data_IF_706730972849
#
_entry.id   IF_706730972849
#
_cell.length_a   1.000
_cell.length_b   1.000
_cell.length_c   1.000
_cell.angle_alpha   90.00
_cell.angle_beta   90.00
_cell.angle_gamma   90.00
#
_symmetry.space_group_name_H-M   'P 1'
#
loop_
_entity.id
_entity.type
_entity.pdbx_description
1 polymer ?
#
# COMPACT_ATOMS: atom_id res chain seq x y z
N UNK A 1 -23.25 -2.64 -10.30
CA UNK A 1 -21.95 -2.16 -9.67
C UNK A 1 -20.85 -2.68 -9.29
N UNK A 2 -19.57 -1.72 -9.90
CA UNK A 2 -18.30 -2.57 -10.03
C UNK A 2 -17.97 -1.99 -8.25
N UNK A 3 -17.48 -3.08 -7.82
CA UNK A 3 -16.66 -2.99 -6.70
C UNK A 3 -15.17 -1.96 -6.59
N UNK A 4 -14.99 -1.49 -4.72
CA UNK A 4 -13.62 -0.73 -4.93
C UNK A 4 -12.53 -1.67 -4.06
N UNK A 5 -11.30 -1.41 -4.84
CA UNK A 5 -10.34 -1.77 -4.21
C UNK A 5 -9.38 -0.72 -3.77
N UNK A 6 -8.54 -1.42 -2.80
CA UNK A 6 -7.26 -0.24 -2.21
C UNK A 6 -6.33 -1.05 -1.94
N UNK A 7 -5.53 0.02 -2.57
CA UNK A 7 -3.72 -0.43 -2.66
C UNK A 7 -2.90 0.80 -1.86
N UNK A 8 -2.68 -0.08 -1.10
CA UNK A 8 -1.71 0.29 -0.09
C UNK A 8 -0.21 0.35 -0.94
N UNK A 9 0.30 1.80 -1.12
CA UNK A 9 1.44 1.74 -2.22
C UNK A 9 2.42 2.59 -0.73
N UNK A 10 3.70 1.77 -1.22
CA UNK A 10 4.88 2.13 -0.94
C UNK A 10 5.67 1.70 -2.06
N UNK A 11 7.34 2.52 -1.98
CA UNK A 11 8.61 2.26 -2.98
C UNK A 11 9.28 1.88 -2.17
N UNK A 12 9.01 0.69 -2.41
CA UNK A 12 9.58 -0.54 -1.99
C UNK A 12 9.10 -1.68 -2.98
N UNK A 13 10.08 -3.08 -3.17
CA UNK A 13 9.83 -3.83 -3.93
C UNK A 13 8.70 -4.76 -3.65
N UNK A 14 7.87 -4.72 -2.41
CA UNK A 14 6.79 -5.05 -2.08
C UNK A 14 5.57 -4.37 -2.80
N UNK A 15 5.75 -3.21 -2.70
CA UNK A 15 4.75 -2.19 -2.44
C UNK A 15 4.65 -2.39 -4.15
N UNK A 16 5.65 -2.27 -4.86
CA UNK A 16 5.39 -1.79 -6.06
C UNK A 16 4.36 -3.45 -7.08
N UNK A 17 5.09 -4.85 -6.23
CA UNK A 17 3.92 -6.22 -6.49
C UNK A 17 2.85 -5.57 -6.11
N UNK A 18 2.47 -4.84 -5.18
CA UNK A 18 0.91 -4.82 -4.54
C UNK A 18 0.36 -3.75 -5.42
N UNK A 19 1.37 -2.81 -5.80
CA UNK A 19 0.56 -1.95 -7.01
C UNK A 19 0.49 -2.78 -8.55
N UNK A 20 1.20 -3.53 -8.81
CA UNK A 20 1.33 -4.07 -10.38
C UNK A 20 0.05 -5.05 -10.32
N UNK A 21 -0.13 -5.65 -9.20
CA UNK A 21 -0.68 -6.59 -8.73
C UNK A 21 -2.46 -6.01 -9.14
N UNK A 22 -2.80 -4.86 -7.87
CA UNK A 22 -3.96 -4.11 -8.03
C UNK A 22 -4.43 -3.46 -9.67
N UNK A 23 -2.97 -3.23 -10.35
CA UNK A 23 -3.56 -2.62 -11.59
C UNK A 23 -4.45 -3.69 -12.59
N UNK A 24 -3.36 -5.03 -12.65
CA UNK A 24 -4.03 -6.03 -13.07
C UNK A 24 -5.73 -6.51 -12.52
N UNK A 25 -5.67 -6.65 -11.37
CA UNK A 25 -7.13 -7.19 -10.98
C UNK A 25 -7.94 -5.98 -10.95
N UNK A 26 -7.92 -4.60 -10.81
CA UNK A 26 -9.04 -3.63 -10.96
C UNK A 26 -9.34 -3.92 -12.42
N UNK A 27 -8.37 -3.58 -13.50
CA UNK A 27 -9.00 -4.06 -14.86
C UNK A 27 -9.97 -4.83 -15.33
N UNK A 28 -8.88 -6.57 -14.52
CA UNK A 28 -9.70 -7.73 -15.03
C UNK A 28 -10.67 -7.59 -14.19
N UNK A 29 -11.29 -7.42 -13.33
CA UNK A 29 -12.59 -7.34 -12.53
C UNK A 29 -13.71 -6.14 -12.43
N UNK A 30 -12.76 -5.11 -13.61
CA UNK A 30 -13.91 -3.84 -13.98
C UNK A 30 -14.20 -2.92 -12.21
N UNK A 31 -12.97 -3.24 -11.31
CA UNK A 31 -12.89 -2.41 -9.92
C UNK A 31 -12.57 -0.59 -10.30
N UNK A 32 -13.00 0.06 -9.47
CA UNK A 32 -12.79 1.16 -8.98
C UNK A 32 -11.27 1.03 -8.04
N UNK A 33 -10.19 1.61 -8.51
CA UNK A 33 -8.93 1.64 -7.57
C UNK A 33 -8.67 2.86 -6.89
N UNK A 34 -7.91 2.77 -5.93
CA UNK A 34 -7.62 3.92 -4.59
C UNK A 34 -6.34 3.26 -4.12
N UNK A 35 -5.64 4.58 -4.67
CA UNK A 35 -4.00 4.07 -4.35
C UNK A 35 -4.30 4.73 -2.83
N UNK A 36 -3.75 4.21 -1.80
CA UNK A 36 -3.30 4.71 -0.38
C UNK A 36 -1.78 5.03 -0.31
N UNK A 37 -1.34 6.06 0.08
CA UNK A 37 -0.27 6.28 0.92
C UNK A 37 -0.02 7.06 2.63
N UNK A 38 0.16 6.24 3.32
CA UNK A 38 0.08 6.31 4.69
C UNK A 38 1.78 6.55 4.82
N UNK A 39 1.76 7.81 5.03
CA UNK A 39 3.22 8.32 5.60
C UNK A 39 3.55 8.19 7.42
N UNK A 40 4.28 7.47 7.64
CA UNK A 40 4.53 7.21 9.15
C UNK A 40 4.88 8.38 9.48
N UNK A 41 3.88 9.21 10.43
CA UNK A 41 4.50 10.81 10.80
C UNK A 41 5.21 10.16 11.83
N UNK A 42 6.51 11.23 11.71
CA UNK A 42 7.79 10.88 13.14
C UNK A 42 7.08 12.17 14.36
N UNK A 43 6.31 11.46 15.18
CA UNK A 43 5.71 12.31 16.78
C UNK A 43 6.53 13.20 16.56
N UNK A 44 5.83 14.58 16.46
CA UNK A 44 6.55 16.13 16.47
C UNK A 44 7.53 16.09 17.62
N UNK A 45 8.55 16.05 17.78
CA UNK A 45 9.66 16.21 18.64
C UNK A 45 8.66 17.77 19.19
N UNK A 46 7.70 17.85 20.17
CA UNK A 46 8.06 18.68 20.62
C UNK A 46 9.04 20.31 20.73
N UNK A 47 9.22 20.82 20.13
CA UNK A 47 9.93 21.94 20.35
C UNK A 47 9.67 22.90 21.62
N UNK A 48 10.06 23.19 22.34
CA UNK A 48 9.72 24.07 23.70
C UNK A 48 9.35 25.33 22.96
N UNK A 49 9.16 25.60 22.03
CA UNK A 49 9.12 27.36 21.20
C UNK A 49 7.53 26.78 20.08
N UNK A 50 6.53 25.91 20.24
CA UNK A 50 5.12 25.90 19.69
C UNK A 50 4.82 26.35 17.92
N UNK A 51 5.87 25.85 17.52
CA UNK A 51 5.69 26.11 16.20
C UNK A 51 5.79 24.88 15.08
N UNK A 52 4.64 24.65 15.00
CA UNK A 52 4.33 23.44 13.64
C UNK A 52 5.23 22.85 12.76
N UNK A 53 5.39 21.75 13.04
CA UNK A 53 7.08 21.08 12.56
C UNK A 53 6.64 21.03 11.03
N UNK A 54 7.57 21.54 10.57
CA UNK A 54 8.05 21.86 9.16
C UNK A 54 8.05 20.29 8.94
N UNK A 55 8.63 19.41 9.02
CA UNK A 55 8.63 18.04 9.17
C UNK A 55 7.05 17.14 8.44
N UNK A 56 5.95 17.33 9.02
CA UNK A 56 4.70 16.91 8.49
C UNK A 56 4.33 17.71 7.30
N UNK A 57 4.65 18.62 6.84
CA UNK A 57 4.00 19.31 5.70
C UNK A 57 5.09 18.78 4.39
N UNK A 58 6.84 18.39 4.59
CA UNK A 58 7.47 17.72 3.77
C UNK A 58 6.69 16.35 3.66
N UNK A 59 6.29 15.47 4.58
CA UNK A 59 5.96 14.22 4.13
C UNK A 59 4.36 13.80 3.80
N UNK A 60 4.01 15.10 3.50
CA UNK A 60 2.64 14.81 3.24
C UNK A 60 2.79 15.37 1.91
N UNK A 61 3.82 16.30 1.27
CA UNK A 61 4.02 16.69 0.00
C UNK A 61 4.23 15.60 -0.77
N UNK A 62 5.42 15.01 0.12
CA UNK A 62 6.61 13.88 -0.43
C UNK A 62 5.46 12.66 -0.78
N UNK A 63 4.48 12.34 -0.32
CA UNK A 63 3.65 11.24 0.10
C UNK A 63 2.60 11.53 -1.65
N UNK A 64 2.34 12.45 -1.88
CA UNK A 64 1.78 13.06 -2.68
C UNK A 64 2.22 12.94 -4.42
N UNK A 65 3.42 13.19 -4.42
CA UNK A 65 4.42 12.57 -5.02
C UNK A 65 4.76 12.00 -5.50
N UNK A 66 4.94 10.72 -4.68
CA UNK A 66 5.10 9.33 -4.65
C UNK A 66 4.00 9.05 -5.28
N UNK A 67 3.00 8.78 -4.91
CA UNK A 67 1.53 8.84 -5.28
C UNK A 67 1.52 8.63 -6.84
N UNK A 68 1.84 10.41 -6.88
CA UNK A 68 1.55 10.59 -8.72
C UNK A 68 2.83 9.76 -9.47
N UNK A 69 3.60 9.67 -9.58
CA UNK A 69 5.28 9.41 -9.99
C UNK A 69 4.86 7.56 -10.32
N UNK A 70 4.18 7.03 -9.13
CA UNK A 70 4.16 5.14 -9.24
C UNK A 70 3.02 5.54 -9.96
N UNK A 71 1.78 5.83 -9.85
CA UNK A 71 0.54 6.02 -10.82
C UNK A 71 0.91 6.16 -12.28
N UNK A 72 1.47 7.02 -12.35
CA UNK A 72 2.34 6.99 -13.80
C UNK A 72 3.15 5.74 -14.57
N UNK A 73 3.51 5.44 -13.37
CA UNK A 73 4.47 4.19 -13.43
C UNK A 73 3.76 3.17 -14.10
N UNK A 74 2.59 2.93 -13.64
CA UNK A 74 2.01 2.16 -13.46
C UNK A 74 0.71 2.33 -14.76
N UNK A 75 0.81 3.44 -15.21
CA UNK A 75 -0.25 3.85 -16.20
C UNK A 75 -1.60 3.95 -15.36
N UNK A 76 -1.49 4.30 -14.40
CA UNK A 76 -3.25 4.75 -13.38
C UNK A 76 -3.25 6.04 -13.06
N UNK A 77 -2.36 6.57 -13.61
CA UNK A 77 -2.79 8.53 -13.42
C UNK A 77 -4.04 8.80 -13.77
N UNK A 78 -4.34 8.44 -14.77
CA UNK A 78 -6.48 8.80 -15.17
C UNK A 78 -7.23 7.90 -14.86
N UNK A 79 -7.06 6.97 -13.98
CA UNK A 79 -7.89 6.07 -13.69
C UNK A 79 -8.18 5.45 -12.52
N UNK A 80 -7.04 5.82 -11.55
CA UNK A 80 -7.02 5.69 -10.29
C UNK A 80 -6.98 6.50 -9.24
N UNK A 81 -7.88 6.87 -8.21
CA UNK A 81 -7.82 7.85 -7.17
C UNK A 81 -6.70 7.46 -6.35
N UNK A 82 -5.89 8.87 -5.76
CA UNK A 82 -4.85 8.91 -5.25
C UNK A 82 -5.04 9.51 -3.38
N UNK A 83 -4.92 9.07 -2.48
CA UNK A 83 -4.87 9.30 -1.50
C UNK A 83 -4.23 9.43 -0.41
N UNK A 84 -3.07 10.50 0.13
CA UNK A 84 -2.32 10.57 0.86
C UNK A 84 -2.60 11.30 2.53
N UNK A 85 -1.82 10.75 3.29
CA UNK A 85 -2.26 10.65 4.71
C UNK A 85 -0.77 10.58 5.22
N UNK A 86 -0.72 11.20 6.58
CA UNK A 86 0.24 10.85 7.58
C UNK A 86 -0.44 10.28 8.55
N UNK A 87 0.00 8.99 9.53
CA UNK A 87 -0.49 8.65 10.87
C UNK A 87 -0.05 7.58 10.70
N UNK A 88 -0.82 6.51 11.67
CA UNK A 88 -0.83 4.83 11.52
C UNK A 88 -1.11 4.40 10.34
N UNK A 89 -0.37 3.37 9.08
CA UNK A 89 -0.84 2.59 8.58
C UNK A 89 -2.79 1.91 8.11
N UNK A 90 -2.15 1.11 9.24
CA UNK A 90 -3.44 0.17 9.76
C UNK A 90 -5.14 1.00 9.39
N UNK A 91 -4.93 1.94 10.58
CA UNK A 91 -5.65 3.20 11.03
C UNK A 91 -6.05 3.94 9.87
N UNK A 92 -5.32 3.84 9.08
CA UNK A 92 -5.62 5.28 8.24
C UNK A 92 -6.62 4.43 6.83
N UNK A 93 -5.97 3.43 6.87
CA UNK A 93 -6.00 2.25 5.66
C UNK A 93 -7.62 1.84 5.86
N UNK A 94 -7.96 1.40 7.05
CA UNK A 94 -9.40 0.78 7.62
C UNK A 94 -10.22 2.16 7.70
N UNK A 95 -9.67 3.35 7.55
CA UNK A 95 -10.83 4.38 7.54
C UNK A 95 -11.44 4.83 6.31
N UNK A 96 -10.20 4.77 5.38
CA UNK A 96 -10.13 5.29 4.00
C UNK A 96 -10.87 3.92 3.46
N UNK A 97 -11.03 2.85 3.45
CA UNK A 97 -11.68 1.18 3.08
C UNK A 97 -13.26 1.62 3.69
N UNK A 98 -13.52 2.17 4.95
CA UNK A 98 -14.71 2.67 5.55
C UNK A 98 -15.59 3.79 4.71
N UNK A 99 -14.33 4.51 4.21
CA UNK A 99 -14.81 5.73 3.66
C UNK A 99 -15.53 5.66 2.27
N UNK A 100 -14.95 4.54 1.43
CA UNK A 100 -15.07 4.02 0.10
C UNK A 100 -15.64 3.24 0.10
N UNK A 101 -16.34 2.11 0.45
CA UNK A 101 -16.78 1.69 0.84
C UNK A 101 -16.44 0.33 0.22
N UNK A 102 -14.88 0.00 0.61
CA UNK A 102 -13.91 -1.08 -0.26
C UNK A 102 -14.54 -2.19 0.11
N UNK A 103 -14.46 -3.60 -0.64
CA UNK A 103 -14.41 -4.37 -0.76
C UNK A 103 -13.34 -5.58 -0.76
N UNK A 104 -12.17 -4.85 -0.86
CA UNK A 104 -10.29 -5.62 -0.93
C UNK A 104 -9.57 -4.54 -0.43
N UNK A 105 -9.11 -4.72 0.45
CA UNK A 105 -7.60 -4.02 0.18
C UNK A 105 -6.21 -5.02 -0.25
N UNK A 106 -5.53 -4.16 -0.86
CA UNK A 106 -4.07 -5.22 -1.37
C UNK A 106 -2.69 -4.00 -0.63
N UNK A 107 -2.26 -5.07 -0.09
CA UNK A 107 -1.17 -4.70 0.62
C UNK A 107 0.25 -5.79 0.18
N UNK A 108 1.60 -5.07 -0.15
CA UNK A 108 2.91 -6.06 -0.17
C UNK A 108 3.10 -6.65 1.02
N UNK A 109 3.51 -7.50 0.46
CA UNK A 109 4.59 -8.86 1.52
C UNK A 109 5.46 -7.61 2.28
N UNK A 110 5.76 -8.17 3.22
CA UNK A 110 6.97 -7.61 3.54
C UNK A 110 8.07 -7.98 4.02
N UNK A 111 9.27 -7.54 3.77
CA UNK A 111 10.42 -7.73 3.19
C UNK A 111 11.47 -8.94 4.12
N UNK A 112 11.37 -9.85 4.17
CA UNK A 112 12.53 -10.89 5.07
C UNK A 112 13.27 -10.42 5.55
N UNK A 113 13.31 -10.25 7.33
CA UNK A 113 14.56 -9.84 7.99
C UNK A 113 14.45 -10.61 9.72
N UNK A 114 15.37 -11.35 10.63
CA UNK A 114 14.95 -11.41 11.81
C UNK A 114 14.94 -10.41 12.66
N UNK A 115 15.21 -8.93 12.13
CA UNK A 115 14.42 -8.15 13.14
C UNK A 115 13.46 -7.39 13.30
N UNK A 116 12.68 -8.00 11.99
CA UNK A 116 11.20 -7.19 11.39
C UNK A 116 10.13 -8.15 11.99
N UNK A 117 10.47 -9.59 12.30
CA UNK A 117 9.24 -10.57 12.46
C UNK A 117 9.10 -10.38 14.00
N UNK A 118 10.00 -8.95 14.88
CA UNK A 118 9.50 -8.88 16.50
C UNK A 118 8.79 -7.70 16.52
N UNK A 119 8.53 -6.86 15.37
CA UNK A 119 7.69 -5.63 15.32
C UNK A 119 6.53 -5.72 14.58
N UNK A 120 6.34 -7.05 14.34
CA UNK A 120 5.48 -7.08 13.23
C UNK A 120 3.90 -8.04 13.70
N UNK A 121 3.02 -7.25 14.59
CA UNK A 121 1.86 -7.34 14.10
C UNK A 121 2.01 -6.88 12.69
N UNK A 122 1.93 -7.86 11.63
CA UNK A 122 2.51 -7.86 10.26
C UNK A 122 0.75 -6.36 10.13
N UNK A 123 0.95 -5.36 9.34
CA UNK A 123 -0.42 -4.38 8.62
C UNK A 123 -1.16 -5.36 8.26
N UNK A 124 -1.36 -6.78 8.00
CA UNK A 124 -2.03 -7.38 7.74
C UNK A 124 -3.05 -7.58 8.85
N UNK A 125 -2.21 -7.81 9.73
CA UNK A 125 -2.93 -8.58 11.34
C UNK A 125 -3.67 -6.99 11.89
N UNK A 126 -3.19 -6.07 11.53
CA UNK A 126 -3.29 -4.91 12.34
C UNK A 126 -4.63 -4.17 11.04
N UNK A 127 -4.55 -4.47 10.10
CA UNK A 127 -5.61 -4.04 9.70
C UNK A 127 -6.79 -4.98 9.71
N UNK A 128 -6.69 -6.25 9.96
CA UNK A 128 -8.14 -7.18 10.57
C UNK A 128 -8.46 -6.53 11.81
N UNK A 129 -8.08 -5.97 12.73
CA UNK A 129 -8.34 -4.98 13.76
C UNK A 129 -9.39 -4.05 13.52
N UNK A 130 -8.66 -3.25 12.86
CA UNK A 130 -9.08 -2.26 12.17
C UNK A 130 -10.77 -1.88 11.31
N UNK A 131 -10.71 -3.26 10.57
CA UNK A 131 -11.94 -3.05 9.48
C UNK A 131 -12.02 -4.35 9.00
N UNK A 132 -13.48 -4.83 8.66
CA UNK A 132 -13.81 -5.95 8.19
C UNK A 132 -13.71 -6.51 6.82
N UNK A 133 -12.96 -5.71 5.88
CA UNK A 133 -12.32 -5.77 4.71
C UNK A 133 -11.19 -6.65 4.44
N UNK A 134 -11.80 -7.62 3.51
CA UNK A 134 -10.50 -8.65 3.07
C UNK A 134 -9.07 -8.52 2.72
N UNK A 135 -8.36 -8.23 3.06
CA UNK A 135 -7.04 -8.29 2.82
C UNK A 135 -6.15 -8.93 2.21
N UNK A 136 -5.92 -8.63 0.54
CA UNK A 136 -5.06 -9.49 -0.26
C UNK A 136 -3.59 -9.15 -0.45
N UNK A 137 -2.64 -9.98 0.42
CA UNK A 137 -1.10 -9.86 0.37
C UNK A 137 -0.48 -10.19 -1.28
N UNK A 138 0.23 -9.47 -2.17
CA UNK A 138 0.97 -9.08 -2.77
C UNK A 138 2.15 -10.10 -2.74
N UNK A 139 2.21 -11.24 -3.23
CA UNK A 139 3.28 -12.12 -3.24
C UNK A 139 4.64 -11.63 -3.88
N UNK A 140 5.88 -11.11 -3.08
CA UNK A 140 6.74 -11.24 -3.89
C UNK A 140 7.21 -12.04 -5.19
N UNK A 141 6.97 -11.90 -6.24
CA UNK A 141 6.98 -12.45 -7.32
C UNK A 141 8.29 -13.71 -7.78
N UNK A 142 9.35 -14.00 -7.27
CA UNK A 142 10.50 -14.24 -7.37
C UNK A 142 10.10 -15.90 -7.76
N UNK A 143 9.79 -16.41 -6.77
CA UNK A 143 9.96 -17.76 -6.20
C UNK A 143 8.94 -18.75 -7.27
N UNK A 144 7.96 -18.07 -8.06
CA UNK A 144 6.98 -19.00 -9.11
C UNK A 144 8.12 -18.97 -10.46
N UNK A 145 8.77 -17.62 -10.69
CA UNK A 145 8.98 -17.60 -11.95
C UNK A 145 10.22 -18.45 -11.96
N UNK A 146 10.93 -19.05 -10.86
CA UNK A 146 11.96 -19.49 -10.99
C UNK A 146 11.56 -20.96 -10.66
N UNK A 147 10.25 -21.37 -10.12
CA UNK A 147 9.66 -22.94 -10.41
C UNK A 147 9.53 -22.99 -11.81
N UNK A 148 8.96 -22.10 -12.22
CA UNK A 148 8.29 -22.05 -13.90
C UNK A 148 9.57 -22.11 -15.21
N UNK A 149 10.72 -21.66 -14.59
CA UNK A 149 11.56 -21.55 -15.51
C UNK A 149 12.68 -22.73 -14.95
N UNK A 150 12.62 -23.92 -13.61
CA UNK A 150 13.02 -24.70 -13.54
C UNK A 150 12.99 -26.46 -13.94
N UNK A 151 11.22 -26.30 -14.37
CA UNK A 151 10.54 -27.09 -14.83
C UNK A 151 10.52 -27.22 -16.29
N UNK A 152 10.75 -25.70 -17.23
CA UNK A 152 10.87 -25.62 -18.46
C UNK A 152 12.38 -26.25 -19.05
N UNK A 153 13.02 -26.42 -18.54
CA UNK A 153 14.25 -27.02 -18.94
C UNK A 153 15.03 -28.35 -18.52
N UNK A 154 13.90 -29.16 -18.51
CA UNK A 154 13.57 -30.76 -18.56
C UNK A 154 12.98 -31.30 -19.75
N UNK A 155 12.93 -30.82 -20.94
CA UNK A 155 12.74 -31.29 -21.82
C UNK A 155 13.58 -31.43 -22.53
#
# INVERSE_FOLDING_TARGET
MRGTMICAVTDTAEGHRALELSAQLSKRLGMRLVLVHAAEGVPPLRNRAGGESVTMKGNRADGVGLLARLAAQYGLADVAEQRSAVGDPAALIGQIAAEEAADVIVIGARARGPLRRRLQCSLASQLESETSVPVLIAPLGDRTQKLVARNGSRR
#
